data_IF_491471582273
#
_entry.id   IF_491471582273
#
_cell.length_a   1.000
_cell.length_b   1.000
_cell.length_c   1.000
_cell.angle_alpha   90.00
_cell.angle_beta   90.00
_cell.angle_gamma   90.00
#
_symmetry.space_group_name_H-M   'P 1'
#
loop_
_entity.id
_entity.type
_entity.pdbx_description
1 polymer ?
#
# COMPACT_ATOMS: atom_id res chain seq x y z
N UNK A 1 16.08 43.94 -28.57
CA UNK A 1 15.21 43.76 -28.22
C UNK A 1 15.65 41.55 -27.83
N UNK A 2 16.44 41.87 -26.61
CA UNK A 2 16.83 40.62 -26.59
C UNK A 2 16.34 39.35 -25.48
N UNK A 3 15.53 37.99 -25.97
CA UNK A 3 14.51 37.54 -25.42
C UNK A 3 15.37 37.01 -24.46
N UNK A 4 14.88 37.11 -23.23
CA UNK A 4 15.10 36.79 -21.95
C UNK A 4 15.17 35.05 -22.01
N UNK A 5 15.24 34.00 -22.34
CA UNK A 5 14.77 32.78 -22.08
C UNK A 5 15.81 32.73 -20.52
N UNK A 6 14.59 32.41 -19.74
CA UNK A 6 14.78 32.01 -18.61
C UNK A 6 14.52 30.09 -18.68
N UNK A 7 16.17 29.26 -18.37
CA UNK A 7 16.69 27.84 -18.73
C UNK A 7 15.85 27.87 -16.85
N UNK A 8 14.85 27.22 -17.56
CA UNK A 8 14.05 26.22 -16.29
C UNK A 8 14.93 25.66 -15.32
N UNK A 9 14.84 25.48 -13.99
CA UNK A 9 15.61 24.19 -13.57
C UNK A 9 14.87 22.70 -13.50
N UNK A 10 15.50 22.28 -14.03
CA UNK A 10 15.67 20.98 -14.49
C UNK A 10 15.98 19.84 -13.26
N UNK A 11 15.21 19.56 -12.47
CA UNK A 11 15.50 18.37 -11.49
C UNK A 11 15.62 16.85 -12.26
N UNK A 12 16.73 16.61 -12.36
CA UNK A 12 16.96 15.21 -12.42
C UNK A 12 16.86 14.19 -11.59
N UNK A 13 15.55 13.31 -11.77
CA UNK A 13 15.87 12.34 -10.41
C UNK A 13 16.25 11.25 -10.93
N UNK A 14 17.21 10.87 -10.06
CA UNK A 14 18.07 9.67 -10.21
C UNK A 14 17.16 8.12 -9.59
N UNK A 15 17.04 7.01 -10.59
CA UNK A 15 16.09 5.90 -10.47
C UNK A 15 16.76 5.51 -9.31
N UNK A 16 15.62 5.52 -8.32
CA UNK A 16 16.02 4.60 -6.82
C UNK A 16 15.70 3.39 -7.02
N UNK A 17 17.21 2.92 -7.02
CA UNK A 17 17.23 1.39 -7.51
C UNK A 17 16.67 0.59 -6.00
N UNK A 18 15.33 0.54 -6.16
CA UNK A 18 14.09 -0.21 -5.24
C UNK A 18 14.47 -1.62 -5.25
N UNK A 19 15.15 -2.52 -4.38
CA UNK A 19 15.45 -3.93 -4.17
C UNK A 19 14.51 -4.54 -3.12
N UNK A 20 13.13 -4.81 -3.70
CA UNK A 20 12.51 -5.09 -3.33
C UNK A 20 12.38 -6.73 -3.01
N UNK A 21 13.85 -7.34 -3.60
CA UNK A 21 13.61 -8.81 -3.50
C UNK A 21 14.34 -9.02 -2.15
N UNK A 22 14.82 -7.80 -1.34
CA UNK A 22 15.77 -8.19 0.09
C UNK A 22 15.13 -8.34 1.14
N UNK A 23 13.46 -7.96 0.47
CA UNK A 23 12.43 -8.19 1.68
C UNK A 23 11.96 -9.12 2.01
N UNK A 24 11.67 -10.08 3.20
CA UNK A 24 10.56 -10.97 2.85
C UNK A 24 9.42 -10.68 2.98
N UNK A 25 8.46 -9.33 3.08
CA UNK A 25 7.39 -8.67 2.76
C UNK A 25 7.76 -7.16 2.54
N UNK A 26 6.41 -6.42 1.75
CA UNK A 26 6.54 -4.62 1.77
C UNK A 26 5.19 -4.34 2.50
N UNK A 27 4.92 -3.63 3.25
CA UNK A 27 3.51 -2.58 3.51
C UNK A 27 4.08 -1.83 2.60
N UNK A 28 1.88 -2.11 1.70
CA UNK A 28 1.66 -0.90 1.14
C UNK A 28 0.87 0.29 1.89
N UNK A 29 1.11 0.88 2.40
CA UNK A 29 -0.11 2.03 2.88
C UNK A 29 -1.21 2.94 1.85
N UNK A 30 -2.31 3.37 1.41
CA UNK A 30 -2.54 3.81 0.86
C UNK A 30 -3.93 4.31 1.24
N UNK A 31 -4.86 5.64 1.11
CA UNK A 31 -6.13 5.48 1.11
C UNK A 31 -6.67 5.03 -0.18
N UNK A 32 -7.93 4.66 -0.15
CA UNK A 32 -9.13 4.06 -0.82
C UNK A 32 -9.81 5.34 -1.31
N UNK A 33 -9.48 5.44 -2.77
CA UNK A 33 -9.63 6.84 -3.89
C UNK A 33 -11.09 6.22 -4.33
N UNK A 34 -12.21 6.44 -4.26
CA UNK A 34 -13.24 6.33 -5.63
C UNK A 34 -13.74 4.90 -5.34
N UNK A 35 -13.18 3.85 -4.35
CA UNK A 35 -13.38 2.52 -4.47
C UNK A 35 -12.38 1.76 -4.94
N UNK A 36 -11.61 2.64 -4.95
CA UNK A 36 -9.70 1.60 -5.12
C UNK A 36 -8.82 2.59 -4.79
N UNK A 37 -7.27 1.70 -5.04
CA UNK A 37 -6.13 2.65 -4.44
C UNK A 37 -6.34 3.26 -5.77
N UNK A 38 -5.22 4.36 -5.55
CA UNK A 38 -4.86 5.77 -6.31
C UNK A 38 -4.22 5.20 -7.74
N UNK A 39 -4.04 5.99 -8.45
CA UNK A 39 -3.27 5.20 -9.78
C UNK A 39 -1.43 5.24 -9.45
N UNK A 40 -1.11 5.92 -8.86
CA UNK A 40 0.17 5.87 -8.15
C UNK A 40 0.63 4.33 -7.31
N UNK A 41 0.17 3.89 -6.85
CA UNK A 41 -0.05 2.76 -5.96
C UNK A 41 -0.32 1.75 -7.17
N UNK A 42 -1.53 1.62 -7.77
CA UNK A 42 -1.95 0.47 -8.77
C UNK A 42 -0.53 0.43 -9.98
N UNK A 43 0.16 1.54 -9.80
CA UNK A 43 1.10 1.15 -10.97
C UNK A 43 2.13 0.92 -10.06
N UNK A 44 2.67 0.81 -9.04
CA UNK A 44 3.96 0.53 -8.38
C UNK A 44 3.42 -1.38 -7.87
N UNK A 45 2.48 -1.15 -7.87
CA UNK A 45 1.41 -3.06 -7.37
C UNK A 45 1.80 -3.60 -8.79
N UNK A 46 1.32 -2.96 -9.87
CA UNK A 46 1.73 -3.45 -11.40
C UNK A 46 3.51 -4.03 -11.74
N UNK A 47 3.93 -3.06 -11.58
CA UNK A 47 5.38 -3.40 -11.72
C UNK A 47 5.88 -4.16 -10.69
N UNK A 48 5.67 -4.37 -9.16
CA UNK A 48 6.22 -5.13 -8.54
C UNK A 48 5.14 -6.15 -8.11
N UNK A 49 5.10 -6.76 -9.13
CA UNK A 49 3.87 -8.32 -8.82
C UNK A 49 4.12 -9.27 -8.36
N UNK A 50 5.65 -9.43 -8.02
CA UNK A 50 6.21 -10.72 -7.57
C UNK A 50 6.42 -10.27 -5.90
N UNK A 51 6.12 -9.31 -5.34
CA UNK A 51 6.43 -9.10 -3.95
C UNK A 51 5.82 -10.11 -3.13
N UNK A 52 6.07 -9.83 -1.80
CA UNK A 52 4.57 -10.35 -0.87
C UNK A 52 4.61 -9.23 -0.21
N UNK A 53 3.21 -8.46 -0.47
CA UNK A 53 2.49 -7.34 -0.25
C UNK A 53 1.69 -7.66 1.17
N UNK A 54 1.70 -6.53 2.05
CA UNK A 54 0.77 -6.40 2.65
C UNK A 54 -0.19 -4.93 2.83
N UNK A 55 -1.16 -5.04 2.36
CA UNK A 55 -1.80 -4.08 1.99
C UNK A 55 -2.54 -3.35 3.70
N UNK A 56 -2.44 -1.51 3.61
CA UNK A 56 -3.08 -1.42 4.92
C UNK A 56 -3.35 0.13 4.15
N UNK A 57 -4.79 -0.08 4.41
CA UNK A 57 -5.42 0.86 3.27
C UNK A 57 -6.83 1.74 4.62
N UNK A 58 -6.49 3.22 4.03
CA UNK A 58 -7.73 4.12 4.97
C UNK A 58 -8.60 4.14 4.25
N UNK A 59 -9.91 4.15 4.64
CA UNK A 59 -11.26 4.72 3.86
C UNK A 59 -12.21 5.77 4.77
N UNK A 60 -12.80 6.61 4.18
CA UNK A 60 -13.72 7.23 4.73
C UNK A 60 -15.41 6.38 4.82
N UNK A 61 -15.54 5.83 3.47
CA UNK A 61 -16.62 4.99 3.18
C UNK A 61 -16.36 3.47 3.89
N UNK A 62 -17.21 3.28 4.03
CA UNK A 62 -17.16 1.55 4.67
C UNK A 62 -17.26 0.71 3.12
N UNK A 63 -15.98 0.21 3.56
CA UNK A 63 -15.55 -1.32 2.24
C UNK A 63 -14.59 -2.57 3.16
N UNK A 64 -15.24 -3.67 2.69
CA UNK A 64 -14.93 -4.45 3.18
C UNK A 64 -13.38 -4.77 2.42
N UNK A 65 -12.72 -5.61 3.48
CA UNK A 65 -10.83 -5.96 2.99
C UNK A 65 -10.86 -7.08 2.46
N UNK A 66 -12.06 -7.88 1.87
CA UNK A 66 -12.33 -8.99 0.92
C UNK A 66 -12.16 -8.32 -0.41
N UNK A 67 -12.47 -7.27 -0.76
CA UNK A 67 -12.76 -6.18 -1.79
C UNK A 67 -11.43 -5.90 -2.24
N UNK A 68 -10.60 -5.45 -1.28
CA UNK A 68 -9.54 -4.75 -1.53
C UNK A 68 -8.74 -5.73 -1.83
N UNK A 69 -8.28 -6.65 -1.17
CA UNK A 69 -7.66 -8.57 -1.63
C UNK A 69 -7.85 -8.43 -2.73
N UNK A 70 -8.90 -8.55 -3.19
CA UNK A 70 -9.69 -8.89 -4.93
C UNK A 70 -8.90 -7.49 -5.74
N UNK A 71 -9.19 -6.76 -5.59
CA UNK A 71 -8.52 -5.14 -6.19
C UNK A 71 -6.90 -5.47 -6.23
N UNK A 72 -6.14 -5.75 -5.18
CA UNK A 72 -5.41 -5.69 -4.90
C UNK A 72 -4.32 -7.04 -6.08
N UNK A 73 -5.31 -7.98 -5.84
CA UNK A 73 -5.03 -8.93 -6.67
C UNK A 73 -5.01 -9.17 -8.41
N UNK A 74 -5.93 -8.34 -8.92
CA UNK A 74 -6.28 -8.04 -10.12
C UNK A 74 -5.22 -7.01 -10.96
N UNK A 75 -4.84 -6.33 -10.06
CA UNK A 75 -3.55 -5.40 -10.28
C UNK A 75 -2.38 -5.82 -10.00
N UNK A 76 -2.17 -6.37 -9.11
CA UNK A 76 -0.85 -7.36 -8.97
C UNK A 76 -0.36 -8.39 -9.72
N UNK A 77 -1.40 -9.12 -10.09
CA UNK A 77 -1.78 -10.58 -10.76
C UNK A 77 -1.36 -11.74 -8.83
N UNK A 78 -1.30 -11.10 -7.83
CA UNK A 78 -0.85 -11.53 -6.90
C UNK A 78 -1.72 -11.26 -5.95
N UNK A 79 -2.10 -12.18 -5.06
CA UNK A 79 -2.92 -12.03 -3.60
C UNK A 79 -1.90 -11.65 -2.54
N UNK A 80 -2.33 -10.47 -1.85
CA UNK A 80 -1.73 -10.12 -1.09
C UNK A 80 -1.57 -10.96 0.31
N UNK A 81 -0.40 -11.10 0.99
CA UNK A 81 0.15 -12.08 2.00
C UNK A 81 -1.50 -11.35 3.36
N UNK A 82 -1.22 -10.09 3.88
CA UNK A 82 -2.67 -9.62 3.81
C UNK A 82 -3.51 -8.43 3.81
N UNK A 83 -4.50 -8.14 4.12
CA UNK A 83 -5.11 -6.95 3.61
C UNK A 83 -5.69 -5.95 5.44
N UNK A 84 -5.70 -5.00 5.47
CA UNK A 84 -6.25 -4.17 6.32
C UNK A 84 -7.15 -3.13 5.74
N UNK A 85 -8.19 -2.78 6.03
CA UNK A 85 -9.14 -1.58 5.92
C UNK A 85 -9.12 -0.75 7.07
N UNK A 86 -8.50 0.28 7.36
CA UNK A 86 -9.33 1.24 8.47
C UNK A 86 -9.88 2.16 8.56
N UNK A 87 -11.21 2.32 8.86
CA UNK A 87 -12.29 3.70 8.54
C UNK A 87 -11.51 5.08 9.37
N UNK A 88 -11.61 6.08 8.76
CA UNK A 88 -11.84 7.01 9.03
C UNK A 88 -12.05 7.63 10.70
N UNK A 89 -13.61 6.62 11.06
CA UNK A 89 -14.16 7.00 12.43
C UNK A 89 -13.17 6.27 12.90
N UNK A 90 -12.70 4.57 12.73
CA UNK A 90 -11.59 4.21 13.77
C UNK A 90 -10.86 4.94 13.95
N UNK A 91 -9.95 5.65 12.86
CA UNK A 91 -8.85 6.01 12.99
C UNK A 91 -8.83 7.58 14.55
N UNK A 92 -9.89 7.73 14.16
CA UNK A 92 -10.09 9.11 14.56
C UNK A 92 -10.26 8.50 16.45
N UNK A 93 -10.50 7.16 16.76
CA UNK A 93 -10.89 6.92 18.10
C UNK A 93 -9.65 6.39 18.52
N UNK A 94 -8.80 6.65 19.71
CA UNK A 94 -7.73 6.07 19.94
C UNK A 94 -7.74 4.95 20.78
N UNK A 95 -8.90 4.35 21.24
CA UNK A 95 -9.42 3.09 21.40
C UNK A 95 -8.86 1.89 20.43
N UNK A 96 -10.34 2.46 19.53
CA UNK A 96 -10.27 1.44 18.20
C UNK A 96 -9.21 1.30 17.58
N UNK A 97 -8.72 2.74 17.48
CA UNK A 97 -7.46 2.18 16.36
C UNK A 97 -6.14 1.47 16.70
N UNK A 98 -5.97 1.34 18.30
CA UNK A 98 -5.14 0.71 19.07
C UNK A 98 -5.67 -0.79 18.95
N UNK A 99 -6.76 -0.80 19.15
CA UNK A 99 -7.70 -2.37 18.98
C UNK A 99 -7.57 -2.86 17.67
N UNK A 100 -7.59 -2.31 16.50
CA UNK A 100 -7.03 -2.83 15.40
C UNK A 100 -5.59 -2.80 14.29
N UNK A 101 -5.02 -2.02 15.38
CA UNK A 101 -3.67 -2.64 15.13
C UNK A 101 -2.78 -3.77 15.91
N UNK A 102 -3.20 -4.04 17.12
CA UNK A 102 -3.04 -5.22 17.69
C UNK A 102 -3.84 -5.93 17.27
N UNK A 103 -4.97 -6.33 16.95
CA UNK A 103 -5.49 -7.24 15.93
C UNK A 103 -4.54 -7.41 14.50
N UNK A 104 -4.28 -6.96 13.65
CA UNK A 104 -3.34 -6.64 12.76
C UNK A 104 -1.77 -7.09 13.00
N UNK A 105 -1.38 -6.64 13.66
CA UNK A 105 0.15 -7.22 14.38
C UNK A 105 0.34 -8.66 14.62
N UNK A 106 -1.31 -9.14 15.55
CA UNK A 106 -1.39 -11.26 15.51
C UNK A 106 -1.26 -11.58 14.55
N UNK A 107 -2.06 -10.80 13.50
CA UNK A 107 -2.76 -11.54 11.81
C UNK A 107 -0.86 -11.70 11.21
N UNK A 108 -0.15 -10.22 11.27
CA UNK A 108 0.79 -10.05 10.29
C UNK A 108 1.75 -11.18 10.89
N UNK A 109 1.45 -11.16 12.14
CA UNK A 109 2.65 -12.26 12.66
C UNK A 109 2.69 -13.63 12.18
N UNK A 110 1.08 -13.91 12.30
CA UNK A 110 0.93 -15.88 11.99
C UNK A 110 1.06 -15.50 10.51
N UNK A 111 0.69 -14.71 9.74
CA UNK A 111 0.85 -14.50 8.96
C UNK A 111 2.35 -15.12 7.97
N UNK A 112 3.32 -14.36 8.68
CA UNK A 112 5.10 -14.19 8.66
C UNK A 112 5.39 -15.29 8.99
N UNK A 113 5.08 -15.68 10.26
CA UNK A 113 5.59 -17.02 10.99
C UNK A 113 5.51 -18.73 10.47
N UNK A 114 4.40 -18.66 9.98
CA UNK A 114 3.90 -19.85 9.40
C UNK A 114 4.75 -20.09 8.33
N UNK A 115 5.58 -19.06 7.56
CA UNK A 115 6.49 -19.91 6.26
C UNK A 115 7.78 -20.16 6.35
N UNK A 116 7.75 -21.19 7.32
CA UNK A 116 8.66 -22.18 8.17
C UNK A 116 8.65 -24.02 8.06
N UNK A 117 8.28 -24.29 6.81
CA UNK A 117 8.03 -25.84 6.41
C UNK A 117 8.49 -26.21 5.42
#
# INVERSE_FOLDING_TARGET
MIPLIRKGTSIKFEPSELKLNDYNAVIVASPVWIGTMPPPIQEFLRRYSIMRSVIVTTSIRSMKTERIENIVEKISGIKPLLCMNVRDTIIKDPVKIRGAIKDFIERFKAAVGGSST
#
